data_IF_254892519479
#
_entry.id   IF_254892519479
#
_cell.length_a   1.000
_cell.length_b   1.000
_cell.length_c   1.000
_cell.angle_alpha   90.00
_cell.angle_beta   90.00
_cell.angle_gamma   90.00
#
_symmetry.space_group_name_H-M   'P 1'
#
loop_
_entity.id
_entity.type
_entity.pdbx_description
1 polymer ?
#
# COMPACT_ATOMS: atom_id res chain seq x y z
N UNK A 1 -15.30 -1.63 9.17
CA UNK A 1 -13.92 -1.73 9.13
C UNK A 1 -13.23 -2.42 8.13
N UNK A 2 -12.37 -2.00 7.30
CA UNK A 2 -11.86 -3.39 6.37
C UNK A 2 -10.32 -3.02 6.34
N UNK A 3 -9.29 -4.80 6.47
CA UNK A 3 -8.08 -4.51 6.72
C UNK A 3 -7.83 -5.35 5.85
N UNK A 4 -6.74 -5.09 4.60
CA UNK A 4 -5.59 -5.61 3.48
C UNK A 4 -4.25 -5.96 3.87
N UNK A 5 -3.76 -6.83 3.49
CA UNK A 5 -2.68 -7.15 3.17
C UNK A 5 -2.46 -6.71 1.98
N UNK A 6 -0.98 -5.93 1.73
CA UNK A 6 -0.37 -5.81 -0.09
C UNK A 6 1.06 -6.53 0.10
N UNK A 7 1.44 -7.20 -0.65
CA UNK A 7 2.34 -7.42 -1.00
C UNK A 7 3.10 -6.84 -2.57
N UNK A 8 3.78 -5.73 -3.10
CA UNK A 8 4.33 -4.75 -3.95
C UNK A 8 5.45 -5.36 -4.42
N UNK A 9 5.30 -6.20 -5.79
CA UNK A 9 6.93 -6.44 -6.39
C UNK A 9 6.91 -5.52 -7.74
N UNK A 10 8.13 -5.35 -7.72
CA UNK A 10 9.04 -4.65 -9.26
C UNK A 10 9.72 -3.55 -8.71
N UNK A 11 9.72 -2.75 -9.15
CA UNK A 11 11.04 -1.62 -9.12
C UNK A 11 10.38 -0.35 -7.86
N UNK A 12 10.63 -0.78 -6.33
CA UNK A 12 9.75 -0.35 -5.73
C UNK A 12 10.38 -0.17 -4.10
N UNK A 13 12.33 -0.21 -4.30
CA UNK A 13 12.94 0.36 -3.17
C UNK A 13 13.83 1.25 -3.86
N UNK A 14 14.44 2.38 -3.09
CA UNK A 14 15.36 2.93 -3.60
C UNK A 14 14.59 4.10 -4.88
N UNK A 15 13.34 3.98 -4.17
CA UNK A 15 12.68 4.95 -5.19
C UNK A 15 11.62 5.99 -5.13
N UNK A 16 11.68 5.63 -3.33
CA UNK A 16 10.88 6.42 -2.84
C UNK A 16 8.99 5.86 -2.29
N UNK A 17 8.95 4.43 -2.72
CA UNK A 17 7.90 4.00 -2.48
C UNK A 17 7.20 3.82 -1.37
N UNK A 18 8.50 3.66 -0.19
CA UNK A 18 7.73 3.53 0.75
C UNK A 18 7.12 4.95 1.83
N UNK A 19 7.68 5.80 1.54
CA UNK A 19 7.13 6.96 1.88
C UNK A 19 6.34 6.93 0.98
N UNK A 20 6.34 7.05 -0.13
CA UNK A 20 4.78 7.53 -0.86
C UNK A 20 3.45 6.42 0.02
N UNK A 21 3.93 5.53 0.06
CA UNK A 21 2.33 4.29 0.64
C UNK A 21 2.47 4.62 1.34
N UNK A 22 3.14 5.70 2.80
CA UNK A 22 2.97 5.94 3.90
C UNK A 22 2.21 7.36 3.77
N UNK A 23 2.72 8.28 3.03
CA UNK A 23 1.80 9.53 2.77
C UNK A 23 0.23 9.35 2.26
N UNK A 24 0.34 8.15 1.50
CA UNK A 24 -0.93 8.01 1.09
C UNK A 24 -2.06 7.16 1.88
N UNK A 25 -1.83 6.54 2.77
CA UNK A 25 -2.65 5.75 3.74
C UNK A 25 -2.55 7.11 4.40
N UNK A 26 -1.79 8.01 5.20
CA UNK A 26 -2.05 9.08 5.94
C UNK A 26 -3.35 9.86 5.57
N UNK A 27 -3.32 10.54 4.11
CA UNK A 27 -4.25 11.35 3.59
C UNK A 27 -5.48 10.80 3.32
N UNK A 28 -5.46 9.35 3.33
CA UNK A 28 -6.71 9.04 3.39
C UNK A 28 -7.34 8.29 5.00
N UNK A 29 -6.53 8.56 6.11
CA UNK A 29 -6.71 8.17 7.33
C UNK A 29 -6.92 7.01 7.67
N UNK A 30 -5.81 5.78 6.62
CA UNK A 30 -5.80 5.10 7.24
C UNK A 30 -4.79 4.49 7.99
N UNK A 31 -4.95 2.93 8.60
CA UNK A 31 -4.01 2.66 9.81
C UNK A 31 -3.43 1.79 9.31
N UNK A 32 -1.74 1.31 9.80
CA UNK A 32 -1.57 -0.08 9.93
C UNK A 32 0.06 0.41 9.41
N UNK A 33 0.81 -0.64 8.47
CA UNK A 33 2.35 -0.18 8.63
C UNK A 33 2.90 -0.65 6.82
N UNK A 34 3.69 -0.20 6.27
CA UNK A 34 4.62 -0.61 5.20
C UNK A 34 5.95 -0.54 5.81
N UNK A 35 6.48 -1.83 5.05
CA UNK A 35 7.98 -1.72 5.29
C UNK A 35 8.30 -2.68 3.76
N UNK A 36 9.93 -2.86 4.19
CA UNK A 36 10.46 -3.08 2.51
C UNK A 36 10.91 -4.64 3.26
N UNK A 37 10.65 -5.16 1.95
CA UNK A 37 11.29 -6.95 2.57
C UNK A 37 12.28 -7.32 1.26
N UNK A 38 12.72 -8.62 1.40
CA UNK A 38 13.41 -9.04 0.16
C UNK A 38 13.26 -9.16 -1.35
N UNK A 39 11.83 -8.85 -1.48
CA UNK A 39 10.67 -9.20 -2.46
C UNK A 39 10.30 -8.02 -2.74
N UNK A 40 10.25 -6.92 -2.15
CA UNK A 40 9.47 -5.51 -2.81
C UNK A 40 9.10 -4.92 -1.59
N UNK A 41 7.86 -4.20 -1.68
CA UNK A 41 7.15 -3.90 -0.38
C UNK A 41 5.79 -4.61 0.22
N UNK A 42 6.00 -4.96 1.58
CA UNK A 42 4.62 -5.03 2.25
C UNK A 42 3.84 -4.10 2.44
N UNK A 43 2.65 -4.10 2.76
CA UNK A 43 1.82 -2.99 3.69
C UNK A 43 0.54 -3.51 4.21
N UNK A 44 -0.17 -3.20 5.38
CA UNK A 44 -1.07 -3.60 5.54
C UNK A 44 -1.58 -2.26 5.95
N UNK A 45 -2.95 -2.36 5.75
CA UNK A 45 -3.89 -0.59 5.67
C UNK A 45 -5.56 -1.05 6.31
N UNK A 46 -5.88 -0.55 7.54
CA UNK A 46 -7.41 -0.83 7.42
C UNK A 46 -7.99 0.93 7.34
N UNK A 47 -8.85 0.18 7.23
CA UNK A 47 -10.07 1.78 7.05
C UNK A 47 -11.34 1.22 6.70
N UNK A 48 -12.47 2.42 6.08
CA UNK A 48 -13.31 1.94 5.74
C UNK A 48 -13.23 1.67 4.21
N UNK A 49 -13.99 0.78 3.87
CA UNK A 49 -14.02 0.04 2.18
C UNK A 49 -13.76 1.23 1.36
N UNK A 50 -14.36 2.12 1.36
CA UNK A 50 -14.16 2.98 0.65
C UNK A 50 -12.73 3.47 0.28
N UNK A 51 -12.77 3.64 1.42
CA UNK A 51 -10.89 4.69 1.79
C UNK A 51 -10.11 4.08 1.03
N UNK A 52 -10.37 2.56 1.58
CA UNK A 52 -9.44 1.61 1.14
C UNK A 52 -9.32 1.33 -0.57
N UNK A 53 -10.33 1.09 -1.36
CA UNK A 53 -10.81 1.26 -2.98
C UNK A 53 -9.79 2.32 -2.89
N UNK A 54 -10.14 3.40 -2.79
CA UNK A 54 -9.27 4.55 -3.21
C UNK A 54 -8.12 4.70 -2.72
N UNK A 55 -7.05 3.80 -1.94
CA UNK A 55 -5.79 3.71 -1.71
C UNK A 55 -5.26 3.49 -2.75
N UNK A 56 -5.72 2.11 -3.17
CA UNK A 56 -5.59 1.42 -4.14
C UNK A 56 -5.61 1.93 -5.48
N UNK A 57 -6.57 2.02 -5.94
CA UNK A 57 -6.35 3.31 -7.36
C UNK A 57 -5.39 4.07 -7.74
N UNK A 58 -4.93 4.93 -6.27
CA UNK A 58 -3.98 5.85 -6.01
C UNK A 58 -2.49 5.57 -5.93
N UNK A 59 -2.43 3.86 -5.73
CA UNK A 59 -1.40 3.38 -5.30
C UNK A 59 -0.74 2.97 -6.92
N UNK A 60 -1.43 2.69 -7.63
CA UNK A 60 -1.05 2.67 -9.22
C UNK A 60 -0.96 3.89 -9.97
N UNK A 61 -2.48 4.90 -9.84
CA UNK A 61 -1.84 6.10 -10.63
C UNK A 61 -0.87 7.05 -10.34
N UNK A 62 -0.61 6.91 -9.10
CA UNK A 62 0.36 8.21 -8.22
C UNK A 62 1.54 7.84 -7.96
N UNK A 63 2.04 6.56 -8.35
CA UNK A 63 3.00 6.06 -7.71
C UNK A 63 4.31 7.13 -8.45
N UNK A 64 5.53 6.95 -7.76
CA UNK A 64 6.69 7.57 -7.91
C UNK A 64 7.13 7.48 -9.68
N UNK A 65 7.56 8.34 -10.03
CA UNK A 65 8.33 8.25 -11.49
C UNK A 65 8.95 7.36 -11.83
N UNK A 66 9.80 7.06 -10.62
CA UNK A 66 11.13 5.95 -11.07
C UNK A 66 10.36 4.35 -10.35
N UNK A 67 9.71 4.53 -9.98
CA UNK A 67 8.82 2.85 -9.73
C UNK A 67 8.21 1.94 -10.59
N UNK A 68 7.71 0.95 -10.39
CA UNK A 68 7.15 0.09 -11.30
C UNK A 68 7.22 -0.75 -10.41
N UNK A 69 4.99 -0.67 -10.91
CA UNK A 69 5.00 -2.24 -10.34
C UNK A 69 4.74 -3.21 -11.49
N UNK A 70 4.81 -4.51 -10.67
CA UNK A 70 4.89 -5.68 -11.70
C UNK A 70 3.84 -6.47 -11.21
N UNK A 71 3.20 -6.93 -9.80
CA UNK A 71 2.68 -7.46 -9.19
C UNK A 71 2.00 -6.95 -7.54
N UNK A 72 0.80 -6.68 -7.36
CA UNK A 72 0.35 -6.66 -6.41
C UNK A 72 -0.70 -7.64 -6.01
N UNK A 73 -0.43 -7.98 -4.63
CA UNK A 73 -0.92 -9.61 -4.20
C UNK A 73 -1.89 -8.60 -3.02
N UNK A 74 -2.82 -8.95 -2.76
CA UNK A 74 -3.92 -8.64 -2.17
C UNK A 74 -4.65 -10.02 -1.55
N UNK A 75 -4.59 -9.70 0.22
CA UNK A 75 -5.11 -11.03 1.21
C UNK A 75 -5.97 -9.99 2.32
N UNK A 76 -7.10 -10.09 2.01
CA UNK A 76 -8.21 -9.82 3.40
C UNK A 76 -7.96 -9.93 4.36
N UNK A 77 -7.68 -9.40 5.76
CA UNK A 77 -7.08 -9.61 6.74
C UNK A 77 -8.39 -8.86 7.84
N UNK A 78 -8.56 -10.08 9.17
CA UNK A 78 -9.44 -9.51 10.09
C UNK A 78 -9.01 -8.35 10.32
N UNK A 79 -10.05 -6.89 10.85
CA UNK A 79 -9.66 -5.58 11.08
C UNK A 79 -8.88 -5.88 12.47
N UNK A 80 -8.30 -4.92 13.55
CA UNK A 80 -7.27 -5.07 14.24
C UNK A 80 -8.58 -4.08 15.65
N UNK A 81 -9.26 -3.34 14.91
CA UNK A 81 -9.87 -2.78 16.03
C UNK A 81 -11.62 -3.27 15.63
#
# INVERSE_FOLDING_TARGET
MVRKALKIRGIVQGVGFRPFVYRLARDLGLTGYVRNTSEGVEAEIEGPARKINTFLKRLVREKPAASRIDRVTLKILRPSA
#
